data_IF_704685788370
#
_entry.id   IF_704685788370
#
_cell.length_a   1.000
_cell.length_b   1.000
_cell.length_c   1.000
_cell.angle_alpha   90.00
_cell.angle_beta   90.00
_cell.angle_gamma   90.00
#
_symmetry.space_group_name_H-M   'P 1'
#
loop_
_entity.id
_entity.type
_entity.pdbx_description
1 polymer ?
#
# COMPACT_ATOMS: atom_id res chain seq x y z
N UNK A 1 -29.98 4.76 -14.71
CA UNK A 1 -29.24 4.48 -13.97
C UNK A 1 -27.70 4.61 -14.01
N UNK A 2 -27.22 3.57 -15.30
CA UNK A 2 -25.75 4.00 -16.04
C UNK A 2 -25.22 5.07 -16.07
N UNK A 3 -26.35 5.94 -17.00
CA UNK A 3 -26.00 7.61 -17.45
C UNK A 3 -25.85 8.54 -16.06
N UNK A 4 -26.55 8.36 -14.83
CA UNK A 4 -26.05 8.97 -13.69
C UNK A 4 -24.77 8.74 -13.12
N UNK A 5 -24.33 7.61 -13.02
CA UNK A 5 -23.11 6.99 -12.87
C UNK A 5 -22.17 7.62 -13.37
N UNK A 6 -22.33 7.46 -14.73
CA UNK A 6 -20.99 8.00 -15.47
C UNK A 6 -20.89 9.63 -15.38
N UNK A 7 -22.07 10.33 -15.61
CA UNK A 7 -22.25 12.08 -15.35
C UNK A 7 -21.08 12.31 -14.01
N UNK A 8 -21.67 11.54 -12.66
CA UNK A 8 -20.90 11.63 -12.06
C UNK A 8 -19.62 11.50 -11.63
N UNK A 9 -19.37 10.07 -11.98
CA UNK A 9 -17.74 9.55 -12.64
C UNK A 9 -17.01 10.36 -13.54
N UNK A 10 -17.58 11.39 -13.96
CA UNK A 10 -16.39 12.16 -14.87
C UNK A 10 -16.82 13.34 -14.86
N UNK A 11 -17.06 13.99 -13.87
CA UNK A 11 -17.76 14.98 -13.59
C UNK A 11 -16.05 15.73 -12.97
N UNK A 12 -16.08 17.26 -13.49
CA UNK A 12 -14.99 18.09 -12.93
C UNK A 12 -15.16 18.13 -11.64
N UNK A 13 -16.24 18.16 -10.96
CA UNK A 13 -17.36 18.52 -9.15
C UNK A 13 -16.37 17.76 -8.95
N UNK A 14 -16.40 16.22 -9.03
CA UNK A 14 -15.34 14.94 -8.42
C UNK A 14 -14.13 15.21 -8.49
N UNK A 15 -13.43 15.26 -9.91
CA UNK A 15 -12.40 15.91 -9.77
C UNK A 15 -11.63 16.34 -8.40
N UNK A 16 -12.30 17.36 -8.20
CA UNK A 16 -11.58 18.70 -7.35
C UNK A 16 -12.19 18.32 -6.25
N UNK A 17 -13.16 17.53 -5.33
CA UNK A 17 -13.68 16.52 -4.19
C UNK A 17 -12.64 16.06 -3.96
N UNK A 18 -11.89 14.84 -5.53
CA UNK A 18 -11.01 13.82 -5.04
C UNK A 18 -9.54 14.28 -4.74
N UNK A 19 -9.22 15.21 -5.09
CA UNK A 19 -7.80 16.12 -5.40
C UNK A 19 -8.13 16.78 -4.16
N UNK A 20 -8.88 17.24 -3.48
CA UNK A 20 -8.73 17.72 -2.25
C UNK A 20 -8.91 16.53 -0.99
N UNK A 21 -9.51 15.78 -0.96
CA UNK A 21 -8.88 14.65 -0.35
C UNK A 21 -8.01 13.92 -0.77
N UNK A 22 -7.07 13.73 -1.71
CA UNK A 22 -5.66 13.45 -1.79
C UNK A 22 -4.90 14.25 -1.25
N UNK A 23 -5.13 15.32 -1.37
CA UNK A 23 -3.87 16.51 -0.62
C UNK A 23 -4.64 16.25 0.57
N UNK A 24 -5.54 16.25 1.25
CA UNK A 24 -5.98 16.68 2.59
C UNK A 24 -5.07 14.97 3.48
N UNK A 25 -5.13 13.18 2.68
CA UNK A 25 -4.72 12.57 3.03
C UNK A 25 -3.40 12.53 3.00
N UNK A 26 -2.61 13.25 1.86
CA UNK A 26 -1.31 13.17 2.10
C UNK A 26 -0.83 14.18 3.27
N UNK A 27 -1.65 15.70 3.50
CA UNK A 27 -1.07 16.10 4.55
C UNK A 27 -0.90 15.62 6.18
N UNK A 28 -2.43 14.96 6.01
CA UNK A 28 -2.32 14.19 7.26
C UNK A 28 -1.30 13.05 7.90
N UNK A 29 -1.07 12.41 6.53
CA UNK A 29 0.29 11.24 6.62
C UNK A 29 1.66 12.01 6.96
N UNK A 30 1.73 12.90 6.39
CA UNK A 30 2.82 13.45 6.70
C UNK A 30 2.81 13.75 7.69
N UNK A 31 1.91 14.33 8.68
CA UNK A 31 1.57 14.43 10.18
C UNK A 31 1.94 13.49 10.87
N UNK A 32 1.38 12.54 10.40
CA UNK A 32 0.79 11.02 11.17
C UNK A 32 2.45 10.20 11.28
N UNK A 33 3.38 10.62 10.29
CA UNK A 33 4.72 10.23 9.95
C UNK A 33 5.97 11.10 10.64
N UNK A 34 5.38 12.36 10.99
CA UNK A 34 6.63 13.39 12.09
C UNK A 34 5.77 13.10 13.24
N UNK A 35 4.58 12.40 14.00
CA UNK A 35 4.16 12.28 15.16
C UNK A 35 3.84 11.06 16.26
N UNK A 36 3.92 10.22 14.92
CA UNK A 36 4.61 8.57 15.39
C UNK A 36 5.15 7.95 14.60
N UNK A 37 5.42 7.72 13.34
CA UNK A 37 6.07 6.96 12.59
C UNK A 37 6.05 6.39 11.30
N UNK A 38 6.78 6.77 10.03
CA UNK A 38 6.59 6.04 8.40
C UNK A 38 5.70 4.51 8.81
N UNK A 39 5.98 3.62 9.89
CA UNK A 39 5.55 2.90 9.11
C UNK A 39 3.58 3.09 9.93
N UNK A 40 3.63 3.92 10.84
CA UNK A 40 2.39 4.07 11.34
C UNK A 40 1.67 4.66 10.20
N UNK A 41 2.01 5.86 9.65
CA UNK A 41 1.62 6.16 7.87
C UNK A 41 0.81 5.50 7.50
N UNK A 42 2.25 4.43 6.82
CA UNK A 42 1.95 3.14 5.76
C UNK A 42 0.35 2.88 6.31
N UNK A 43 0.66 2.30 8.23
CA UNK A 43 -0.69 1.40 7.61
C UNK A 43 -2.11 1.88 7.87
N UNK A 44 -2.02 3.52 7.93
CA UNK A 44 -3.59 4.50 8.39
C UNK A 44 -3.67 5.04 6.73
N UNK A 45 -2.36 5.53 6.33
CA UNK A 45 -3.04 6.28 5.04
C UNK A 45 -2.07 5.61 3.81
N UNK A 46 -0.87 5.12 3.65
CA UNK A 46 -0.11 4.92 2.42
C UNK A 46 -0.31 3.79 1.85
N UNK A 47 -0.78 2.95 2.55
CA UNK A 47 -0.82 1.70 2.46
C UNK A 47 -2.02 0.97 2.15
N UNK A 48 -3.01 2.06 2.60
CA UNK A 48 -4.70 1.74 3.25
C UNK A 48 -5.24 1.49 1.54
N UNK A 49 -6.34 0.71 2.01
CA UNK A 49 -7.40 0.45 0.77
C UNK A 49 -8.14 1.52 0.44
N UNK A 50 -8.32 2.52 1.77
CA UNK A 50 -9.31 3.83 1.20
C UNK A 50 -8.82 4.85 0.07
N UNK A 51 -6.76 4.68 0.36
CA UNK A 51 -6.64 5.84 0.24
C UNK A 51 -6.00 5.34 -1.32
N UNK A 52 -6.07 4.01 -1.54
CA UNK A 52 -5.89 3.48 -3.16
C UNK A 52 -7.02 3.71 -4.04
N UNK A 53 -8.51 3.68 -3.13
CA UNK A 53 -9.39 3.75 -4.12
C UNK A 53 -9.73 4.97 -4.51
N UNK A 54 -9.36 6.26 -3.36
CA UNK A 54 -9.22 7.36 -4.16
C UNK A 54 -8.50 7.76 -5.67
N UNK A 55 -7.12 7.04 -5.46
CA UNK A 55 -6.55 7.04 -6.44
C UNK A 55 -7.10 6.60 -7.85
N UNK A 56 -7.13 4.81 -7.67
CA UNK A 56 -8.34 4.18 -8.53
C UNK A 56 -9.29 5.58 -9.41
N UNK A 57 -10.06 6.09 -8.06
CA UNK A 57 -11.21 7.26 -8.98
C UNK A 57 -10.54 7.94 -9.77
N UNK A 58 -9.67 8.90 -9.22
CA UNK A 58 -8.61 9.69 -9.72
C UNK A 58 -9.34 9.21 -11.17
N UNK A 59 -7.95 7.99 -11.44
CA UNK A 59 -7.64 7.91 -12.85
C UNK A 59 -8.86 7.37 -13.85
N UNK A 60 -10.16 6.90 -13.14
CA UNK A 60 -11.49 6.46 -14.16
C UNK A 60 -11.88 7.75 -14.09
N UNK A 61 -11.26 9.42 -13.25
CA UNK A 61 -12.55 10.31 -13.85
C UNK A 61 -11.20 10.52 -14.95
N UNK A 62 -9.86 10.67 -15.07
CA UNK A 62 -9.15 11.57 -15.74
C UNK A 62 -9.22 10.89 -16.97
N UNK A 63 -9.28 9.57 -17.43
CA UNK A 63 -9.80 8.59 -18.35
C UNK A 63 -11.39 9.07 -19.27
N UNK A 64 -11.88 9.18 -18.64
CA UNK A 64 -13.63 9.87 -18.64
C UNK A 64 -13.52 11.34 -18.85
N UNK A 65 -13.10 12.20 -18.64
CA UNK A 65 -12.74 13.09 -18.70
C UNK A 65 -11.73 13.78 -20.23
N UNK A 66 -10.91 13.12 -20.63
CA UNK A 66 -10.54 12.90 -21.90
C UNK A 66 -11.53 13.13 -23.00
N UNK A 67 -12.51 12.32 -23.60
CA UNK A 67 -13.28 11.87 -24.15
C UNK A 67 -14.53 13.06 -24.28
N UNK A 68 -15.10 13.31 -23.13
CA UNK A 68 -16.11 14.22 -23.05
C UNK A 68 -15.72 15.59 -23.00
N UNK A 69 -14.36 16.01 -22.25
CA UNK A 69 -14.38 17.47 -22.78
C UNK A 69 -13.63 17.42 -24.07
N UNK A 70 -13.56 16.23 -24.88
CA UNK A 70 -12.27 16.19 -26.16
C UNK A 70 -11.13 16.91 -26.09
N UNK A 71 -10.39 16.58 -25.12
CA UNK A 71 -9.54 16.76 -24.93
C UNK A 71 -7.97 16.63 -25.82
N UNK A 72 -8.46 15.73 -26.96
CA UNK A 72 -7.65 15.52 -28.32
C UNK A 72 -7.49 16.48 -29.21
N UNK A 73 -8.08 17.93 -28.98
CA UNK A 73 -8.35 18.84 -29.36
C UNK A 73 -6.65 19.99 -29.81
N UNK A 74 -6.20 20.56 -30.65
CA UNK A 74 -4.97 20.71 -30.09
C UNK A 74 -4.68 21.73 -29.70
N UNK A 75 -5.99 22.91 -29.58
CA UNK A 75 -5.74 23.64 -28.29
C UNK A 75 -5.79 23.42 -27.32
N UNK A 76 -6.01 22.15 -26.57
CA UNK A 76 -6.07 21.60 -25.47
C UNK A 76 -5.30 20.57 -25.06
N UNK A 77 -4.02 20.82 -26.18
CA UNK A 77 -3.13 19.45 -26.10
C UNK A 77 -2.51 19.70 -24.63
N UNK A 78 -1.93 21.16 -23.79
CA UNK A 78 -1.22 21.30 -22.85
C UNK A 78 -2.34 20.27 -21.84
N UNK A 79 -3.55 20.41 -21.51
CA UNK A 79 -4.52 19.86 -20.81
C UNK A 79 -4.65 18.15 -20.96
N UNK A 80 -4.51 17.95 -22.18
CA UNK A 80 -4.52 16.76 -22.43
C UNK A 80 -3.14 16.06 -21.89
N UNK A 81 -2.10 16.53 -22.34
CA UNK A 81 -0.67 16.21 -21.78
C UNK A 81 -1.25 16.04 -20.18
N UNK A 82 -1.26 17.02 -19.15
CA UNK A 82 -1.72 17.10 -17.92
C UNK A 82 -2.46 15.93 -17.38
N UNK A 83 -3.45 15.54 -17.84
CA UNK A 83 -4.16 14.39 -18.02
C UNK A 83 -3.38 12.74 -17.81
N UNK A 84 -2.56 12.70 -18.98
CA UNK A 84 -1.71 11.59 -19.46
C UNK A 84 -1.12 11.56 -18.24
N UNK A 85 0.29 12.38 -17.57
CA UNK A 85 0.77 12.66 -16.90
C UNK A 85 0.50 12.25 -15.60
N UNK A 86 -0.81 13.18 -14.97
CA UNK A 86 -1.13 12.20 -13.47
C UNK A 86 -1.62 10.59 -13.50
N UNK A 87 -2.30 10.15 -14.82
CA UNK A 87 -2.95 8.70 -15.28
C UNK A 87 -1.26 8.09 -15.10
N UNK A 88 0.04 8.82 -15.56
CA UNK A 88 0.64 7.73 -15.77
C UNK A 88 1.55 7.50 -14.36
N UNK A 89 1.65 8.81 -13.66
CA UNK A 89 1.97 8.87 -12.33
C UNK A 89 1.30 8.10 -11.51
N UNK A 90 0.17 7.78 -11.21
CA UNK A 90 -0.49 7.02 -10.30
C UNK A 90 -0.34 5.16 -10.63
N UNK A 91 -0.73 4.97 -12.13
CA UNK A 91 -0.24 3.80 -12.75
C UNK A 91 1.26 3.21 -12.11
N UNK A 92 2.33 4.25 -12.34
CA UNK A 92 3.81 4.01 -12.25
C UNK A 92 3.88 3.91 -10.03
N UNK A 93 2.84 4.90 -9.83
CA UNK A 93 2.49 4.50 -8.32
C UNK A 93 2.39 3.16 -7.49
N UNK A 94 1.01 2.89 -8.71
CA UNK A 94 0.56 1.18 -8.31
C UNK A 94 1.30 0.08 -8.35
N UNK A 95 2.31 0.35 -9.88
CA UNK A 95 3.78 -0.48 -9.94
C UNK A 95 4.77 -0.62 -9.07
N UNK A 96 5.16 0.17 -8.21
CA UNK A 96 5.99 0.49 -7.34
C UNK A 96 5.22 -0.13 -5.99
N UNK A 97 4.00 0.18 -5.77
CA UNK A 97 3.02 -0.73 -4.25
C UNK A 97 3.16 -2.06 -4.41
N UNK A 98 2.63 -2.64 -5.64
CA UNK A 98 2.60 -4.07 -5.80
C UNK A 98 3.46 -4.89 -6.55
N UNK A 99 4.43 -4.48 -7.18
CA UNK A 99 5.38 -5.34 -7.96
C UNK A 99 6.68 -4.93 -7.83
N UNK A 100 7.28 -3.32 -6.86
CA UNK A 100 8.36 -3.31 -6.72
C UNK A 100 8.90 -4.35 -5.29
N UNK A 101 10.31 -3.94 -5.30
CA UNK A 101 11.29 -4.54 -4.09
C UNK A 101 12.07 -3.64 -3.55
N UNK A 102 11.38 -2.60 -2.69
CA UNK A 102 11.93 -2.05 -1.74
C UNK A 102 12.93 -2.40 -0.24
N UNK A 103 14.12 -1.35 -0.21
CA UNK A 103 14.69 -1.86 0.62
C UNK A 103 15.95 -0.70 1.28
N UNK A 104 16.81 -0.35 2.13
CA UNK A 104 17.98 0.48 2.58
C UNK A 104 19.27 -0.35 2.41
N UNK A 105 20.01 0.24 1.29
CA UNK A 105 21.03 0.36 1.88
C UNK A 105 22.17 0.98 2.25
N UNK A 106 23.13 0.66 3.55
CA UNK A 106 23.66 1.65 4.21
C UNK A 106 25.30 1.84 3.97
N UNK A 107 25.24 2.82 3.27
CA UNK A 107 26.69 2.94 2.69
C UNK A 107 27.45 3.88 4.02
N UNK A 108 28.68 3.47 4.17
CA UNK A 108 29.37 4.71 5.03
C UNK A 108 30.04 5.30 3.72
N UNK A 109 30.72 5.97 4.37
CA UNK A 109 31.31 7.21 3.39
C UNK A 109 32.91 6.63 3.18
N UNK A 110 32.98 7.12 2.16
CA UNK A 110 34.65 5.99 1.42
C UNK A 110 34.20 4.34 1.56
N UNK A 111 33.25 3.98 1.59
CA UNK A 111 33.44 2.26 1.39
C UNK A 111 32.24 2.00 0.25
N UNK A 112 31.95 0.90 -0.39
CA UNK A 112 31.35 0.48 -1.16
C UNK A 112 30.74 -0.55 -0.37
N UNK A 113 28.69 -1.32 -0.68
CA UNK A 113 28.18 -1.97 -0.20
C UNK A 113 27.51 -2.71 -1.78
N UNK A 114 27.57 -3.79 -1.22
CA UNK A 114 26.56 -4.54 -2.45
C UNK A 114 25.29 -5.63 -1.75
N UNK A 115 25.26 -5.61 -0.45
CA UNK A 115 24.10 -5.84 0.18
C UNK A 115 23.12 -4.70 0.35
N UNK A 116 22.19 -5.11 0.35
CA UNK A 116 20.74 -4.16 0.47
C UNK A 116 19.91 -4.99 1.54
N UNK A 117 18.89 -4.54 2.64
CA UNK A 117 18.45 -4.86 3.42
C UNK A 117 16.88 -4.57 2.97
N UNK A 118 15.62 -5.46 2.73
CA UNK A 118 14.57 -5.16 2.50
C UNK A 118 13.92 -4.13 3.63
N UNK A 119 13.11 -3.21 3.01
CA UNK A 119 12.43 -2.31 3.76
C UNK A 119 11.07 -3.25 4.91
N UNK A 120 10.66 -4.44 4.15
CA UNK A 120 9.23 -4.99 4.29
C UNK A 120 9.61 -5.65 6.06
N UNK A 121 8.82 -5.73 7.19
CA UNK A 121 8.81 -6.47 8.15
C UNK A 121 8.28 -7.65 7.87
N UNK A 122 9.05 -8.97 8.04
CA UNK A 122 7.82 -10.59 7.85
C UNK A 122 7.75 -10.83 9.57
N UNK A 123 6.49 -11.38 9.48
CA UNK A 123 6.54 -12.39 10.49
C UNK A 123 6.93 -13.85 10.77
N UNK A 124 7.74 -14.73 10.33
CA UNK A 124 7.85 -15.91 10.33
C UNK A 124 7.62 -17.14 11.71
N UNK A 125 6.73 -17.72 11.83
CA UNK A 125 6.65 -18.53 12.55
C UNK A 125 6.97 -19.91 11.83
N UNK A 126 7.65 -20.66 12.48
CA UNK A 126 8.15 -21.96 12.25
C UNK A 126 7.56 -22.88 13.08
N UNK A 127 6.79 -24.10 12.49
CA UNK A 127 6.09 -24.90 13.69
C UNK A 127 6.81 -26.22 13.71
N UNK A 128 6.97 -26.51 14.48
CA UNK A 128 8.03 -27.63 14.33
C UNK A 128 7.12 -29.12 14.94
N UNK A 129 6.71 -30.32 14.45
CA UNK A 129 6.16 -31.44 14.96
C UNK A 129 6.56 -32.78 13.87
N UNK A 130 6.32 -33.68 15.30
CA UNK A 130 6.35 -35.21 14.64
C UNK A 130 5.46 -35.93 13.96
N UNK A 131 5.70 -36.12 12.52
CA UNK A 131 5.13 -36.83 11.35
C UNK A 131 5.80 -38.26 11.24
N UNK A 132 4.88 -39.21 11.47
CA UNK A 132 5.30 -40.53 11.24
C UNK A 132 7.17 -40.96 11.86
N UNK A 133 7.25 -40.42 12.85
CA UNK A 133 8.67 -40.40 13.56
C UNK A 133 10.09 -39.57 13.47
N UNK A 134 9.71 -38.49 11.99
CA UNK A 134 10.67 -37.72 12.37
C UNK A 134 10.21 -36.37 12.36
N UNK A 135 10.83 -35.61 12.94
CA UNK A 135 10.78 -33.98 13.59
C UNK A 135 10.72 -33.25 12.11
N UNK A 136 9.50 -32.93 11.73
CA UNK A 136 9.27 -32.02 10.71
C UNK A 136 8.81 -30.35 10.74
N UNK A 137 9.40 -29.52 10.32
CA UNK A 137 9.16 -28.14 10.40
C UNK A 137 8.58 -27.70 9.17
N UNK A 138 7.11 -26.56 9.35
CA UNK A 138 7.09 -25.82 8.24
C UNK A 138 7.33 -24.78 8.72
N UNK A 139 7.94 -23.77 8.01
CA UNK A 139 7.53 -22.03 8.06
C UNK A 139 6.61 -21.53 7.02
N UNK A 140 5.83 -20.78 8.07
CA UNK A 140 4.92 -19.73 8.09
C UNK A 140 5.43 -18.36 7.37
N UNK A 141 5.52 -17.50 6.82
CA UNK A 141 5.66 -16.13 6.12
C UNK A 141 4.95 -15.23 6.06
N UNK A 142 4.88 -13.96 6.77
CA UNK A 142 3.65 -12.66 6.07
C UNK A 142 4.64 -11.76 6.57
N UNK A 143 4.11 -10.73 5.46
CA UNK A 143 4.29 -8.83 5.70
C UNK A 143 3.13 -8.53 7.15
N UNK A 144 4.01 -8.18 7.84
CA UNK A 144 3.78 -7.73 8.90
C UNK A 144 4.38 -6.34 9.19
N UNK A 145 2.98 -4.92 9.95
CA UNK A 145 3.63 -4.10 10.09
C UNK A 145 2.76 -3.57 11.41
N UNK A 146 3.87 -3.37 12.64
CA UNK A 146 2.98 -3.53 13.95
C UNK A 146 3.59 -2.47 14.42
N UNK A 147 2.91 -1.16 15.19
CA UNK A 147 3.60 0.03 15.51
C UNK A 147 2.67 0.02 17.12
N UNK A 148 2.94 0.90 18.28
CA UNK A 148 2.12 1.02 18.87
C UNK A 148 0.74 1.65 18.77
N UNK A 149 0.71 2.74 17.60
CA UNK A 149 -1.10 2.69 17.34
C UNK A 149 -1.74 2.13 16.12
N UNK A 150 -0.97 0.86 15.59
CA UNK A 150 -1.81 -0.16 14.62
C UNK A 150 -1.10 -1.00 14.40
N UNK A 151 -1.69 -1.96 13.90
CA UNK A 151 -1.39 -3.46 12.96
C UNK A 151 -1.90 -3.18 12.10
N UNK A 152 -1.17 -3.52 10.81
CA UNK A 152 -1.70 -4.34 9.45
C UNK A 152 -0.90 -5.36 9.28
N UNK A 153 -1.87 -6.54 9.47
CA UNK A 153 -1.01 -7.98 9.09
C UNK A 153 -2.79 -8.94 8.75
N UNK A 154 -2.24 -10.16 8.06
CA UNK A 154 -3.70 -10.69 7.71
C UNK A 154 -3.70 -11.87 9.27
N UNK A 155 -3.44 -11.46 9.87
CA UNK A 155 -3.62 -12.26 11.32
C UNK A 155 -5.22 -11.83 11.47
N UNK A 156 -5.97 -13.29 12.02
CA UNK A 156 -4.95 -14.49 12.76
C UNK A 156 -4.92 -14.91 11.86
N UNK A 157 -4.15 -16.19 11.52
CA UNK A 157 -3.71 -17.32 10.95
C UNK A 157 -4.65 -18.43 11.46
N UNK A 158 -4.98 -18.96 11.07
CA UNK A 158 -5.66 -21.04 11.19
C UNK A 158 -5.28 -22.28 10.39
N UNK A 159 -4.15 -22.43 11.51
CA UNK A 159 -3.52 -24.15 10.02
C UNK A 159 -3.76 -24.99 11.37
N UNK A 160 -3.68 -26.38 10.21
CA UNK A 160 -2.99 -27.57 10.34
C UNK A 160 -1.83 -28.39 10.68
N UNK A 161 -1.89 -28.43 11.48
CA UNK A 161 -0.32 -29.30 11.22
C UNK A 161 -0.49 -30.79 12.21
N UNK A 162 -0.41 -31.85 11.12
CA UNK A 162 -0.67 -33.35 11.61
C UNK A 162 -2.21 -33.54 12.04
N UNK A 163 -2.79 -32.77 11.94
CA UNK A 163 -3.96 -33.19 12.76
C UNK A 163 -4.40 -32.61 13.54
N UNK A 164 -3.40 -31.51 14.06
CA UNK A 164 -3.57 -30.69 15.20
C UNK A 164 -4.03 -29.03 14.57
N UNK A 165 -5.46 -28.78 14.76
CA UNK A 165 -5.03 -27.06 14.24
C UNK A 165 -5.03 -26.17 15.77
N UNK A 166 -4.42 -24.93 15.14
CA UNK A 166 -3.82 -23.80 16.10
C UNK A 166 -4.27 -22.63 15.23
N UNK A 167 -4.06 -21.44 16.19
CA UNK A 167 -4.44 -20.23 15.98
C UNK A 167 -2.99 -19.34 16.40
N UNK A 168 -2.81 -18.71 15.05
CA UNK A 168 -1.96 -17.28 15.41
C UNK A 168 -2.64 -16.17 15.55
N UNK A 169 -2.40 -15.50 16.86
CA UNK A 169 -3.15 -14.43 17.08
C UNK A 169 -2.58 -12.81 17.42
N UNK A 170 -2.22 -11.88 16.66
CA UNK A 170 -1.70 -10.68 17.50
C UNK A 170 -2.31 -10.38 18.56
N UNK A 171 -1.94 -10.42 19.68
CA UNK A 171 -2.08 -10.12 21.38
C UNK A 171 -1.62 -8.65 21.03
N UNK A 172 -0.56 -8.03 20.76
CA UNK A 172 -0.52 -6.49 21.33
C UNK A 172 1.33 -6.20 20.55
N UNK A 173 1.46 -4.64 21.11
CA UNK A 173 2.78 -4.22 20.68
C UNK A 173 3.36 -4.46 22.16
N UNK A 174 5.10 -4.73 21.97
CA UNK A 174 5.39 -4.44 23.09
C UNK A 174 6.91 -3.97 22.90
N UNK A 175 7.13 -2.13 22.47
CA UNK A 175 8.18 -1.94 22.51
C UNK A 175 9.77 -2.37 23.13
N UNK A 176 10.92 -2.66 22.73
CA UNK A 176 12.15 -2.98 23.03
C UNK A 176 12.06 -4.55 23.81
N UNK A 177 10.66 -5.50 23.20
CA UNK A 177 10.64 -6.40 23.89
C UNK A 177 12.34 -7.48 23.30
N UNK A 178 13.14 -7.82 24.38
CA UNK A 178 14.50 -8.80 24.27
C UNK A 178 13.97 -10.08 24.94
#
# INVERSE_FOLDING_TARGET
MLNLLKKLLFSNRLMAILFLLFAVAMAFGTFVESWYSTETARIYIYNATWFEVIMLFLVINFIGNIPKYRLWRREKWPILVLHLSWILIIIGAFVTRYISFEGMMPIREGATENVFYSDKTYFTLNVDGEINGELKRRPFQDEIIATPEGLKSSLPWKFDFNGEPFEVQYVGFMQGAR
#
